data_IF_327126890953
#
_entry.id   IF_327126890953
#
_cell.length_a   1.000
_cell.length_b   1.000
_cell.length_c   1.000
_cell.angle_alpha   90.00
_cell.angle_beta   90.00
_cell.angle_gamma   90.00
#
_symmetry.space_group_name_H-M   'P 1'
#
loop_
_entity.id
_entity.type
_entity.pdbx_description
1 polymer ?
#
# COMPACT_ATOMS: atom_id res chain seq x y z
N UNK A 1 45.65 -25.52 55.84
CA UNK A 1 45.12 -25.28 56.60
C UNK A 1 45.59 -23.69 57.31
N UNK A 2 44.79 -22.63 57.70
CA UNK A 2 44.92 -21.81 57.96
C UNK A 2 46.62 -20.71 58.24
N UNK A 3 46.56 -19.71 57.66
CA UNK A 3 46.54 -18.60 58.78
C UNK A 3 46.55 -16.61 57.80
N UNK A 4 45.90 -15.88 58.26
CA UNK A 4 45.31 -14.78 58.03
C UNK A 4 46.50 -13.61 57.85
N UNK A 5 46.81 -12.75 57.37
CA UNK A 5 47.15 -11.63 57.87
C UNK A 5 46.42 -10.63 56.87
N UNK A 6 45.73 -9.18 57.70
CA UNK A 6 45.19 -8.06 57.30
C UNK A 6 46.17 -6.84 57.49
N UNK A 7 46.41 -6.06 56.23
CA UNK A 7 46.81 -4.66 56.71
C UNK A 7 45.82 -3.83 55.51
N UNK A 8 44.99 -2.96 56.32
CA UNK A 8 44.35 -1.60 55.41
C UNK A 8 45.60 -0.55 55.55
N UNK A 9 45.20 0.47 54.22
CA UNK A 9 45.39 1.82 54.10
C UNK A 9 46.63 2.29 53.64
N UNK A 10 46.42 3.07 52.96
CA UNK A 10 46.56 4.26 52.15
C UNK A 10 48.21 4.91 52.07
N UNK A 11 48.46 4.99 50.87
CA UNK A 11 49.65 6.11 50.40
C UNK A 11 49.64 6.86 48.65
N UNK A 12 48.93 7.77 48.62
CA UNK A 12 49.35 9.23 47.74
C UNK A 12 49.77 8.65 46.17
N UNK A 13 48.69 9.56 45.29
CA UNK A 13 48.46 9.65 44.44
C UNK A 13 50.09 9.89 43.37
N UNK A 14 50.28 8.73 42.36
CA UNK A 14 50.68 9.28 41.08
C UNK A 14 49.62 9.51 40.05
N UNK A 15 49.84 10.99 39.29
CA UNK A 15 49.48 11.60 38.44
C UNK A 15 49.18 10.35 36.74
N UNK A 16 48.29 9.90 36.61
CA UNK A 16 48.15 9.46 35.09
C UNK A 16 47.53 10.31 34.41
N UNK A 17 48.35 10.99 33.39
CA UNK A 17 47.80 11.94 32.33
C UNK A 17 47.35 11.31 31.47
N UNK A 18 46.06 11.79 31.21
CA UNK A 18 45.29 11.97 30.35
C UNK A 18 45.66 11.55 29.02
N UNK A 19 45.11 10.41 28.44
CA UNK A 19 44.72 9.68 26.56
C UNK A 19 43.39 9.11 26.86
N UNK A 20 42.10 9.65 26.85
CA UNK A 20 41.21 9.55 26.21
C UNK A 20 40.75 9.70 24.81
N UNK A 21 41.75 8.72 24.38
CA UNK A 21 41.62 8.31 22.83
C UNK A 21 40.24 8.05 22.33
N UNK A 22 39.74 9.72 20.91
CA UNK A 22 38.86 9.28 20.20
C UNK A 22 38.39 8.26 20.27
N UNK A 23 36.82 7.61 20.98
CA UNK A 23 35.92 6.73 20.27
C UNK A 23 34.74 7.58 19.59
N UNK A 24 35.27 7.92 18.36
CA UNK A 24 34.61 8.90 17.93
C UNK A 24 33.50 8.17 17.69
N UNK A 25 31.85 8.55 18.10
CA UNK A 25 30.96 8.03 18.13
C UNK A 25 30.16 8.06 16.27
N UNK A 26 30.36 7.48 15.63
CA UNK A 26 30.18 8.10 14.18
C UNK A 26 28.60 8.17 14.28
N UNK A 27 28.28 9.11 14.88
CA UNK A 27 26.89 9.18 14.97
C UNK A 27 26.07 9.18 13.45
N UNK A 28 25.59 8.43 12.58
CA UNK A 28 25.27 8.09 11.51
C UNK A 28 24.56 9.76 11.35
N UNK A 29 24.84 10.71 10.02
CA UNK A 29 24.66 11.58 9.74
C UNK A 29 23.09 11.65 9.67
N UNK A 30 22.72 12.79 10.71
CA UNK A 30 21.00 12.70 10.56
C UNK A 30 20.76 13.46 8.71
N UNK A 31 20.10 12.70 8.23
CA UNK A 31 19.61 12.74 7.02
C UNK A 31 18.90 14.95 7.00
N UNK A 32 19.08 15.26 5.92
CA UNK A 32 18.12 16.45 6.29
C UNK A 32 17.00 16.37 6.05
N UNK A 33 16.11 17.02 6.74
CA UNK A 33 14.61 16.86 6.33
C UNK A 33 14.11 16.99 4.96
N UNK A 34 13.17 16.33 4.87
CA UNK A 34 12.60 15.91 3.50
C UNK A 34 11.64 17.33 3.44
N UNK A 35 11.94 18.44 2.48
CA UNK A 35 11.03 19.91 2.50
C UNK A 35 9.49 19.33 1.93
N UNK A 36 8.95 18.44 0.99
CA UNK A 36 8.07 17.88 0.62
C UNK A 36 7.97 16.61 0.61
N UNK A 37 7.59 16.11 1.99
CA UNK A 37 7.51 14.49 1.77
C UNK A 37 6.13 13.74 0.85
N UNK A 38 5.35 14.51 0.89
CA UNK A 38 4.27 14.35 0.06
C UNK A 38 4.59 13.93 -1.66
N UNK A 39 5.53 14.69 -2.11
CA UNK A 39 5.78 15.10 -3.81
C UNK A 39 7.22 14.04 -3.55
N UNK A 40 7.74 13.80 -2.57
CA UNK A 40 9.06 12.67 -2.58
C UNK A 40 8.40 10.94 -2.19
N UNK A 41 7.21 10.96 -1.91
CA UNK A 41 6.46 9.67 -1.55
C UNK A 41 5.98 9.40 -3.20
N UNK A 42 5.21 10.35 -3.40
CA UNK A 42 4.43 10.29 -4.84
C UNK A 42 6.08 10.00 -6.29
N UNK A 43 6.77 11.26 -5.85
CA UNK A 43 7.29 10.59 -7.03
C UNK A 43 8.87 8.92 -7.28
N UNK A 44 8.98 8.70 -5.76
CA UNK A 44 9.64 7.08 -5.59
C UNK A 44 8.46 6.32 -5.90
N UNK A 45 6.86 6.48 -5.47
CA UNK A 45 5.99 5.83 -6.24
C UNK A 45 5.85 5.54 -7.34
N UNK A 46 6.13 6.40 -8.13
CA UNK A 46 6.05 6.65 -10.16
C UNK A 46 7.39 5.79 -10.63
N UNK A 47 8.52 5.89 -9.44
CA UNK A 47 9.55 5.09 -9.98
C UNK A 47 9.74 3.73 -9.92
N UNK A 48 8.73 3.18 -9.29
CA UNK A 48 8.55 1.99 -8.96
C UNK A 48 7.35 0.79 -9.87
N UNK A 49 7.06 2.08 -10.68
CA UNK A 49 5.96 1.38 -11.85
C UNK A 49 6.99 0.92 -12.87
N UNK A 50 6.65 -0.69 -13.16
CA UNK A 50 7.67 -1.26 -14.32
C UNK A 50 7.55 -0.36 -16.10
N UNK A 51 7.79 -1.15 -17.10
CA UNK A 51 7.68 -0.36 -18.20
C UNK A 51 6.58 -0.86 -18.77
N UNK A 52 5.62 -1.69 -18.36
CA UNK A 52 4.43 -2.17 -18.87
C UNK A 52 3.25 -2.03 -17.75
N UNK A 53 3.94 -0.84 -16.99
CA UNK A 53 2.46 -0.21 -16.37
C UNK A 53 2.28 -0.52 -15.19
N UNK A 54 2.82 -1.53 -14.32
CA UNK A 54 2.05 -2.00 -13.12
C UNK A 54 3.41 -1.93 -11.99
N UNK A 55 3.09 -2.09 -11.26
CA UNK A 55 3.91 -2.10 -9.63
C UNK A 55 3.90 -3.91 -9.56
N UNK A 56 5.00 -3.84 -8.90
CA UNK A 56 5.03 -5.40 -8.98
C UNK A 56 4.76 -5.90 -7.28
N UNK A 57 4.35 -7.22 -7.23
CA UNK A 57 3.99 -7.50 -6.05
C UNK A 57 4.87 -8.08 -4.94
N UNK A 58 4.81 -9.38 -4.08
CA UNK A 58 5.83 -9.83 -3.49
C UNK A 58 5.88 -10.93 -4.33
N UNK A 59 5.82 -11.58 -5.25
CA UNK A 59 6.56 -12.08 -6.30
C UNK A 59 7.46 -11.28 -7.68
N UNK A 60 8.89 -11.06 -7.12
CA UNK A 60 9.32 -10.26 -8.32
C UNK A 60 9.27 -10.46 -9.69
N UNK A 61 9.00 -9.30 -10.62
CA UNK A 61 8.87 -9.37 -11.81
C UNK A 61 7.68 -10.00 -12.51
N UNK A 62 6.32 -10.25 -11.65
CA UNK A 62 5.03 -10.11 -11.76
C UNK A 62 4.48 -8.87 -11.53
N UNK A 63 3.21 -8.65 -12.38
CA UNK A 63 2.64 -7.44 -11.57
C UNK A 63 1.27 -8.07 -10.84
N UNK A 64 0.95 -6.78 -10.11
CA UNK A 64 0.45 -7.12 -8.88
C UNK A 64 -0.63 -5.92 -9.05
N UNK A 65 -1.83 -6.26 -9.54
CA UNK A 65 -3.06 -4.98 -9.91
C UNK A 65 -3.65 -4.80 -8.87
N UNK A 66 -3.40 -5.33 -7.37
CA UNK A 66 -3.83 -4.27 -6.28
C UNK A 66 -3.26 -3.47 -5.98
N UNK A 67 -1.24 -3.36 -6.34
CA UNK A 67 -0.76 -2.43 -5.80
C UNK A 67 -0.98 -1.74 -7.05
N UNK A 68 -1.36 -1.83 -8.28
CA UNK A 68 -1.16 -0.93 -9.14
C UNK A 68 -2.52 0.37 -9.29
N UNK A 69 -3.83 -0.75 -8.82
CA UNK A 69 -4.73 0.33 -8.59
C UNK A 69 -4.66 1.12 -7.48
N UNK A 70 -4.05 0.56 -5.79
CA UNK A 70 -3.72 1.67 -4.89
C UNK A 70 -2.86 2.77 -5.62
N UNK A 71 -1.96 2.56 -6.11
CA UNK A 71 -1.36 3.42 -6.88
C UNK A 71 -1.55 4.58 -7.65
N UNK A 72 -2.39 4.20 -8.44
CA UNK A 72 -3.15 4.95 -9.40
C UNK A 72 -3.95 5.93 -8.49
N UNK A 73 -4.47 5.52 -7.55
CA UNK A 73 -5.06 6.18 -6.69
C UNK A 73 -4.99 7.52 -5.93
N UNK A 74 -3.50 6.86 -5.12
CA UNK A 74 -2.40 7.40 -4.40
C UNK A 74 -1.67 8.60 -5.02
N UNK A 75 -1.36 8.52 -6.71
CA UNK A 75 -0.52 8.81 -7.19
C UNK A 75 -1.84 10.52 -7.74
N UNK A 76 -3.17 10.13 -8.11
CA UNK A 76 -3.66 10.98 -8.15
C UNK A 76 -4.43 11.87 -7.02
N UNK A 77 -4.73 11.12 -5.81
CA UNK A 77 -4.87 12.08 -4.50
C UNK A 77 -3.51 12.97 -4.29
N UNK A 78 -2.06 13.14 -4.45
CA UNK A 78 -1.28 13.50 -4.61
C UNK A 78 -1.28 14.72 -5.60
N UNK A 79 -1.85 14.50 -6.63
CA UNK A 79 -2.10 15.67 -7.89
C UNK A 79 -0.71 15.37 -9.08
N UNK A 80 -0.55 13.98 -9.10
CA UNK A 80 -0.05 13.54 -10.09
C UNK A 80 -0.46 12.41 -11.05
N UNK A 81 -2.01 12.77 -11.61
CA UNK A 81 -2.38 12.10 -12.54
C UNK A 81 -1.83 11.84 -14.50
N UNK A 82 -0.41 12.31 -14.06
CA UNK A 82 0.13 12.40 -15.76
C UNK A 82 0.31 10.79 -16.08
N UNK A 83 1.34 10.90 -17.03
CA UNK A 83 1.61 9.71 -17.96
C UNK A 83 2.14 8.61 -17.39
N UNK A 84 2.47 8.25 -15.80
CA UNK A 84 2.66 7.29 -15.49
C UNK A 84 1.55 7.26 -14.25
N UNK A 85 0.75 7.67 -14.01
CA UNK A 85 -0.98 7.19 -13.50
C UNK A 85 -1.69 6.50 -14.82
N UNK A 86 -1.01 7.17 -16.00
CA UNK A 86 -2.49 6.82 -17.13
C UNK A 86 -1.58 5.70 -17.46
N UNK A 87 -0.57 5.46 -17.86
CA UNK A 87 -0.16 4.26 -18.45
C UNK A 87 -0.16 3.31 -17.39
N UNK A 88 -0.11 3.16 -15.68
CA UNK A 88 -1.13 2.19 -14.89
C UNK A 88 -2.69 1.79 -14.84
N UNK A 89 -3.22 2.72 -15.66
CA UNK A 89 -4.58 2.84 -15.09
C UNK A 89 -4.82 1.94 -17.04
N UNK A 90 -4.15 2.73 -18.18
CA UNK A 90 -4.31 1.71 -19.21
C UNK A 90 -3.91 0.49 -19.17
N UNK A 91 -2.57 -0.36 -18.45
CA UNK A 91 -2.17 -1.46 -18.37
C UNK A 91 -3.69 -2.57 -17.37
N UNK A 92 -4.39 -1.52 -16.30
CA UNK A 92 -5.60 -2.28 -15.59
C UNK A 92 -6.64 -2.39 -16.44
N UNK A 93 -6.88 -1.38 -17.36
CA UNK A 93 -7.90 -1.56 -18.05
C UNK A 93 -7.58 -2.65 -19.18
N UNK A 94 -6.70 -2.45 -19.75
CA UNK A 94 -6.40 -3.65 -20.83
C UNK A 94 -6.74 -4.79 -20.27
N UNK A 95 -5.91 -5.13 -19.22
CA UNK A 95 -6.34 -6.59 -18.55
C UNK A 95 -7.98 -6.98 -17.24
N UNK A 96 -8.85 -6.00 -17.98
CA UNK A 96 -9.82 -5.50 -16.67
C UNK A 96 -10.21 -6.72 -15.97
N UNK A 97 -10.70 -7.92 -17.20
CA UNK A 97 -11.04 -9.52 -16.04
C UNK A 97 -9.84 -10.08 -15.95
N UNK A 98 -9.00 -9.94 -16.10
CA UNK A 98 -8.18 -10.44 -14.72
C UNK A 98 -7.81 -9.72 -13.45
N UNK A 99 -7.90 -8.72 -13.54
CA UNK A 99 -8.25 -7.92 -12.29
C UNK A 99 -9.11 -7.78 -11.49
N UNK A 100 -10.23 -7.96 -11.80
CA UNK A 100 -11.26 -7.98 -11.23
C UNK A 100 -11.93 -9.27 -11.00
N UNK A 101 -11.35 -10.10 -11.63
CA UNK A 101 -11.05 -11.94 -10.78
C UNK A 101 -10.45 -12.43 -10.60
N UNK A 102 -9.53 -12.13 -9.63
CA UNK A 102 -8.01 -12.93 -9.56
C UNK A 102 -8.28 -14.42 -9.25
N UNK A 103 -8.97 -14.70 -8.79
CA UNK A 103 -9.49 -16.28 -8.37
C UNK A 103 -10.54 -16.73 -9.21
N UNK A 104 -10.59 -16.54 -10.42
CA UNK A 104 -11.63 -17.11 -11.52
C UNK A 104 -13.14 -16.44 -11.19
N UNK A 105 -13.29 -15.31 -10.28
CA UNK A 105 -14.47 -14.75 -10.13
C UNK A 105 -14.52 -13.52 -9.83
N UNK A 106 -15.67 -12.63 -9.76
CA UNK A 106 -15.85 -11.51 -9.43
C UNK A 106 -15.29 -10.85 -7.81
N UNK A 107 -14.20 -10.41 -7.67
CA UNK A 107 -13.79 -9.80 -6.50
C UNK A 107 -14.36 -8.60 -6.20
N UNK A 108 -15.44 -8.31 -4.86
CA UNK A 108 -15.74 -7.27 -4.68
C UNK A 108 -14.98 -5.86 -4.24
N UNK A 109 -13.59 -5.86 -4.10
CA UNK A 109 -12.38 -5.37 -3.31
C UNK A 109 -11.89 -4.81 -4.82
N UNK A 110 -11.74 -6.04 -5.55
CA UNK A 110 -10.84 -5.64 -6.66
C UNK A 110 -11.71 -4.89 -8.12
N UNK A 111 -13.00 -4.93 -8.14
CA UNK A 111 -14.19 -4.20 -8.68
C UNK A 111 -14.17 -2.81 -7.95
N UNK A 112 -14.30 -2.71 -6.55
CA UNK A 112 -14.34 -1.38 -5.66
C UNK A 112 -12.70 -0.19 -6.37
N UNK A 113 -11.65 -1.14 -5.88
CA UNK A 113 -10.61 -0.54 -6.88
C UNK A 113 -10.60 0.04 -8.04
N UNK A 114 -10.78 -0.86 -8.49
CA UNK A 114 -11.22 -0.85 -10.05
C UNK A 114 -11.97 0.46 -10.84
N UNK A 115 -13.07 0.98 -10.35
CA UNK A 115 -13.65 1.56 -10.28
C UNK A 115 -13.37 3.33 -9.45
N UNK A 116 -12.69 3.21 -8.65
CA UNK A 116 -11.83 4.26 -7.69
C UNK A 116 -10.67 4.60 -8.64
N UNK A 117 -9.87 3.94 -9.27
CA UNK A 117 -9.06 4.28 -10.14
C UNK A 117 -9.44 5.02 -11.34
N UNK A 118 -10.29 4.69 -11.88
CA UNK A 118 -10.74 5.60 -13.07
C UNK A 118 -11.52 6.67 -12.83
N UNK A 119 -12.40 6.60 -11.23
CA UNK A 119 -13.01 7.54 -11.07
C UNK A 119 -11.78 8.88 -11.24
N UNK A 120 -10.92 8.39 -10.40
CA UNK A 120 -9.53 8.69 -9.56
C UNK A 120 -8.58 9.67 -11.17
N UNK A 121 -8.59 8.93 -12.27
CA UNK A 121 -8.37 9.42 -13.24
C UNK A 121 -9.09 10.28 -14.30
N UNK A 122 -10.79 10.72 -14.05
CA UNK A 122 -11.69 11.10 -14.86
C UNK A 122 -12.03 9.55 -15.75
N UNK A 123 -11.62 8.94 -15.74
CA UNK A 123 -12.32 8.06 -16.50
C UNK A 123 -13.69 6.98 -16.01
N UNK A 124 -14.77 6.97 -17.32
CA UNK A 124 -15.82 6.39 -16.83
C UNK A 124 -15.60 4.48 -16.56
N UNK A 125 -15.84 4.53 -14.94
CA UNK A 125 -16.02 3.13 -14.33
C UNK A 125 -17.56 1.73 -15.52
N UNK A 126 -18.31 2.81 -16.01
CA UNK A 126 -19.93 2.38 -16.49
C UNK A 126 -19.24 1.45 -18.04
N UNK A 127 -17.86 2.26 -18.65
CA UNK A 127 -17.63 1.33 -19.97
C UNK A 127 -15.74 1.53 -19.63
N UNK A 128 -15.28 0.28 -19.21
CA UNK A 128 -14.24 -0.19 -19.48
C UNK A 128 -13.81 -1.29 -20.59
N UNK A 129 -13.52 -0.91 -21.67
CA UNK A 129 -13.76 -1.87 -22.50
C UNK A 129 -14.62 -2.55 -22.82
N UNK A 130 -16.06 -2.03 -22.69
CA UNK A 130 -16.98 -2.95 -22.76
C UNK A 130 -17.73 -3.27 -21.46
N UNK A 131 -16.87 -3.57 -20.30
CA UNK A 131 -17.07 -3.62 -19.44
C UNK A 131 -17.62 -2.77 -18.54
N UNK A 132 -18.91 -2.54 -17.82
CA UNK A 132 -19.62 -2.31 -16.43
C UNK A 132 -19.36 -2.61 -15.70
N UNK A 133 -18.11 -1.87 -15.18
CA UNK A 133 -17.50 -2.07 -13.46
C UNK A 133 -18.75 -2.03 -11.89
N UNK A 134 -19.45 -1.28 -12.55
CA UNK A 134 -20.50 -0.63 -11.55
C UNK A 134 -21.99 -1.96 -11.49
N UNK A 135 -21.81 -1.77 -12.91
CA UNK A 135 -23.06 -2.98 -12.70
C UNK A 135 -22.64 -4.19 -12.23
N UNK A 136 -21.17 -4.66 -12.27
CA UNK A 136 -20.48 -6.32 -11.85
C UNK A 136 -20.59 -5.99 -10.35
N UNK A 137 -20.28 -4.82 -9.68
CA UNK A 137 -20.15 -4.58 -8.41
C UNK A 137 -21.51 -4.64 -7.84
N UNK A 138 -22.60 -4.46 -8.39
CA UNK A 138 -23.98 -4.29 -7.74
C UNK A 138 -24.41 -5.72 -7.76
N UNK A 139 -24.53 -6.19 -8.86
CA UNK A 139 -24.82 -7.71 -9.40
C UNK A 139 -23.91 -8.69 -8.25
N UNK A 140 -22.97 -8.46 -7.74
CA UNK A 140 -22.17 -9.17 -6.76
C UNK A 140 -22.92 -9.13 -5.18
N UNK A 141 -24.03 -8.24 -4.93
CA UNK A 141 -25.07 -8.34 -3.84
C UNK A 141 -25.48 -9.74 -3.49
N UNK A 142 -25.28 -10.31 -2.46
CA UNK A 142 -25.91 -11.63 -1.65
C UNK A 142 -26.97 -10.84 -1.35
N UNK A 143 -28.07 -12.24 -1.91
CA UNK A 143 -29.30 -11.95 -1.94
C UNK A 143 -30.11 -12.62 -0.24
N UNK A 144 -29.04 -12.05 0.97
CA UNK A 144 -29.15 -11.77 2.34
C UNK A 144 -29.08 -13.34 2.90
N UNK A 145 -28.82 -13.56 4.38
CA UNK A 145 -28.84 -14.27 5.50
C UNK A 145 -27.88 -14.17 6.12
N UNK A 146 -26.54 -13.90 5.86
CA UNK A 146 -25.44 -14.31 7.36
C UNK A 146 -24.75 -12.94 7.37
N UNK A 147 -24.97 -12.07 8.54
CA UNK A 147 -24.45 -10.64 8.49
C UNK A 147 -22.94 -10.60 8.49
N UNK A 148 -22.26 -12.02 8.91
CA UNK A 148 -21.03 -12.08 9.35
C UNK A 148 -20.23 -12.30 7.98
N UNK A 149 -21.46 -12.12 6.65
CA UNK A 149 -20.69 -12.54 5.77
C UNK A 149 -20.27 -11.42 4.77
N UNK A 150 -21.11 -10.31 5.54
CA UNK A 150 -20.94 -8.91 3.97
C UNK A 150 -21.79 -8.85 3.23
N UNK A 151 -22.12 -7.98 2.90
CA UNK A 151 -23.28 -7.67 1.47
C UNK A 151 -22.88 -8.24 0.09
N UNK A 152 -21.54 -7.20 -0.27
CA UNK A 152 -20.53 -7.15 -1.95
C UNK A 152 -19.55 -8.78 -1.92
N UNK A 153 -19.33 -9.26 -2.94
CA UNK A 153 -18.81 -10.45 -3.23
C UNK A 153 -19.08 -11.69 -2.72
N UNK A 154 -18.29 -12.94 -3.53
CA UNK A 154 -18.85 -14.85 -2.89
C UNK A 154 -17.99 -15.00 -1.96
N UNK A 155 -16.71 -14.44 -1.83
CA UNK A 155 -15.77 -15.26 -1.45
C UNK A 155 -15.86 -15.52 0.07
N UNK A 156 -15.05 -16.06 0.70
CA UNK A 156 -15.06 -16.49 1.85
C UNK A 156 -14.63 -15.11 2.88
N UNK A 157 -15.22 -14.74 3.55
CA UNK A 157 -14.60 -13.36 4.06
C UNK A 157 -14.24 -13.41 5.56
N UNK A 158 -13.15 -14.57 5.94
CA UNK A 158 -12.75 -14.70 7.17
C UNK A 158 -11.47 -13.78 7.28
N UNK A 159 -10.37 -13.32 6.43
CA UNK A 159 -9.83 -12.63 6.80
C UNK A 159 -9.69 -11.48 5.75
N UNK A 160 -10.46 -11.12 4.94
CA UNK A 160 -10.19 -9.79 4.22
C UNK A 160 -11.57 -9.28 3.37
N UNK A 161 -12.50 -9.77 4.04
CA UNK A 161 -14.04 -9.61 3.59
C UNK A 161 -14.43 -7.85 4.21
N UNK A 162 -14.31 -7.67 5.52
CA UNK A 162 -14.55 -6.25 5.65
C UNK A 162 -14.11 -5.27 4.70
N UNK A 163 -12.14 -5.54 4.66
CA UNK A 163 -11.64 -4.45 3.78
C UNK A 163 -12.37 -4.90 2.24
N UNK A 164 -12.81 -5.62 1.47
CA UNK A 164 -13.58 -5.80 0.63
C UNK A 164 -14.38 -5.34 0.33
N UNK A 165 -15.52 -5.21 1.24
CA UNK A 165 -16.85 -4.69 1.69
C UNK A 165 -16.76 -3.24 2.23
N UNK A 166 -15.52 -2.76 2.69
CA UNK A 166 -15.45 -1.22 2.78
C UNK A 166 -14.88 -0.53 1.06
N UNK A 167 -14.15 -1.48 0.60
CA UNK A 167 -13.51 -0.82 -0.71
C UNK A 167 -14.94 -0.63 -1.79
N UNK A 168 -16.19 -1.78 -1.95
CA UNK A 168 -17.00 -1.76 -2.22
C UNK A 168 -18.27 -0.57 -2.29
N UNK A 169 -18.21 -0.39 -1.15
CA UNK A 169 -19.55 1.08 -0.07
C UNK A 169 -18.72 1.93 -0.97
N UNK A 170 -16.95 2.55 -0.63
CA UNK A 170 -16.59 2.94 -1.11
C UNK A 170 -16.72 3.92 -2.70
N UNK A 171 -16.50 2.82 -3.58
CA UNK A 171 -16.60 2.72 -4.98
C UNK A 171 -18.50 2.85 -5.24
N UNK A 172 -19.04 2.13 -4.74
CA UNK A 172 -20.82 2.52 -5.24
C UNK A 172 -20.88 4.13 -4.43
N UNK A 173 -20.68 4.77 -3.54
CA UNK A 173 -20.56 6.11 -2.90
C UNK A 173 -20.05 6.86 -4.03
N UNK A 174 -18.79 6.53 -4.95
CA UNK A 174 -18.12 7.45 -5.54
C UNK A 174 -18.52 7.86 -6.24
N UNK A 175 -19.22 6.86 -7.20
CA UNK A 175 -20.21 6.61 -8.41
C UNK A 175 -21.60 7.28 -8.17
N UNK A 176 -22.16 7.72 -6.76
CA UNK A 176 -23.50 8.17 -6.14
C UNK A 176 -24.60 7.24 -6.44
N UNK A 177 -24.02 5.85 -6.28
CA UNK A 177 -25.18 5.12 -5.85
C UNK A 177 -25.22 5.44 -4.57
N UNK A 178 -26.51 6.20 -4.18
CA UNK A 178 -27.18 5.56 -2.64
C UNK A 178 -27.87 5.23 -2.69
N UNK A 179 -28.91 4.03 -1.93
CA UNK A 179 -30.26 4.05 -1.67
C UNK A 179 -31.08 4.18 -2.44
#
# INVERSE_FOLDING_TARGET
>A
MSTTHRSRLAGVLATLALIVGLVGSTQPASAAPVTNPLEAGAHWLASQVGDDGTLEGFTPGQADYGSTLQGIIALAAAGHEGPTARLMLDAVNGDIETVIAPFGSDDAGRLGLAILANLALGEDPTDVDGVNLVERLQASQRPTGDPDAGLYGSADPTFDGAFRQGLAVLALAGVGVVD
#
